data_IF_373026098439
#
_entry.id   IF_373026098439
#
_cell.length_a   1.000
_cell.length_b   1.000
_cell.length_c   1.000
_cell.angle_alpha   90.00
_cell.angle_beta   90.00
_cell.angle_gamma   90.00
#
_symmetry.space_group_name_H-M   'P 1'
#
loop_
_entity.id
_entity.type
_entity.pdbx_description
1 polymer ?
#
# COMPACT_ATOMS: atom_id res chain seq x y z
N UNK A 1 18.96 -5.37 10.08
CA UNK A 1 19.67 -6.58 9.99
C UNK A 1 18.60 -7.79 9.69
N UNK A 2 19.22 -8.61 8.26
CA UNK A 2 17.71 -9.52 7.89
C UNK A 2 17.64 -10.61 9.02
N UNK A 3 18.80 -11.18 9.76
CA UNK A 3 19.27 -12.03 10.73
C UNK A 3 18.58 -12.00 11.86
N UNK A 4 18.02 -10.89 12.19
CA UNK A 4 17.56 -10.60 13.81
C UNK A 4 16.75 -9.23 13.87
N UNK A 5 15.54 -9.37 12.50
CA UNK A 5 14.99 -8.54 12.31
C UNK A 5 13.06 -8.61 13.45
N UNK A 6 13.43 -7.76 13.65
CA UNK A 6 11.82 -7.51 14.96
C UNK A 6 11.09 -6.52 15.07
N UNK A 7 9.73 -6.54 13.31
CA UNK A 7 8.80 -5.57 13.16
C UNK A 7 8.57 -4.45 14.03
N UNK A 8 8.77 -4.76 15.51
CA UNK A 8 8.08 -4.45 16.74
C UNK A 8 8.63 -3.68 17.69
N UNK A 9 9.89 -4.03 17.21
CA UNK A 9 10.87 -2.88 17.76
C UNK A 9 11.48 -1.84 17.23
N UNK A 10 11.80 -2.56 15.66
CA UNK A 10 11.67 -0.95 15.12
C UNK A 10 10.66 -0.22 14.57
N UNK A 11 9.64 -0.53 14.68
CA UNK A 11 8.44 0.19 14.93
C UNK A 11 8.45 1.40 16.20
N UNK A 12 8.97 0.85 17.38
CA UNK A 12 8.80 1.14 18.91
C UNK A 12 10.55 2.07 18.42
N UNK A 13 11.29 1.69 17.56
CA UNK A 13 12.75 2.87 17.36
C UNK A 13 12.25 4.23 16.74
N UNK A 14 11.69 3.63 15.52
CA UNK A 14 10.92 5.11 14.80
C UNK A 14 10.20 6.04 15.17
N UNK A 15 8.91 5.44 16.38
CA UNK A 15 8.28 6.21 17.07
C UNK A 15 9.31 7.02 17.71
N UNK A 16 10.16 6.34 18.98
CA UNK A 16 10.93 7.06 19.56
C UNK A 16 12.24 8.00 19.00
N UNK A 17 12.57 7.70 18.05
CA UNK A 17 13.50 8.87 17.39
C UNK A 17 12.78 9.64 16.68
N UNK A 18 11.24 9.56 16.04
CA UNK A 18 10.69 10.84 15.85
C UNK A 18 10.16 11.56 17.28
N UNK A 19 10.25 11.24 18.03
CA UNK A 19 9.37 11.68 19.44
C UNK A 19 10.87 12.49 19.75
N UNK A 20 11.71 12.06 19.68
CA UNK A 20 13.35 12.72 20.13
C UNK A 20 13.74 13.64 18.88
N UNK A 21 13.59 13.54 18.28
CA UNK A 21 13.29 15.12 16.75
C UNK A 21 12.42 15.82 17.03
N UNK A 22 10.96 15.69 17.27
CA UNK A 22 10.46 16.88 17.36
C UNK A 22 10.37 17.78 18.82
N UNK A 23 10.80 16.99 19.66
CA UNK A 23 11.19 17.42 21.33
C UNK A 23 12.27 18.44 21.06
N UNK A 24 13.72 17.80 20.19
CA UNK A 24 14.05 18.73 19.68
C UNK A 24 14.51 19.81 18.96
N UNK A 25 13.25 20.28 18.37
CA UNK A 25 12.35 21.10 17.59
C UNK A 25 12.58 21.16 16.20
N UNK A 26 12.63 19.88 15.82
CA UNK A 26 12.75 19.20 14.28
C UNK A 26 10.85 19.48 13.21
N UNK A 27 11.11 20.59 12.88
CA UNK A 27 9.04 20.82 12.28
C UNK A 27 9.22 19.64 11.32
N UNK A 28 10.02 19.20 10.21
CA UNK A 28 10.23 17.98 9.23
C UNK A 28 10.99 16.67 9.50
N UNK A 29 9.87 16.00 9.97
CA UNK A 29 10.16 14.06 9.40
C UNK A 29 10.18 13.40 8.32
N UNK A 30 11.20 12.72 7.66
CA UNK A 30 10.95 12.29 6.96
C UNK A 30 11.67 10.76 6.63
N UNK A 31 9.93 9.82 6.51
CA UNK A 31 9.88 8.36 6.55
C UNK A 31 10.77 8.30 5.30
N UNK A 32 11.65 7.41 4.87
CA UNK A 32 12.23 6.65 3.75
C UNK A 32 12.64 4.85 3.78
N UNK A 33 12.17 4.55 2.73
CA UNK A 33 12.29 2.93 2.48
C UNK A 33 13.70 2.59 1.52
N UNK A 34 14.21 4.19 0.96
CA UNK A 34 15.28 4.23 -0.03
C UNK A 34 16.32 3.48 0.29
N UNK A 35 16.58 3.22 1.70
CA UNK A 35 18.00 2.50 1.91
C UNK A 35 18.02 1.33 2.10
N UNK A 36 16.69 0.68 1.61
CA UNK A 36 16.78 -0.83 1.41
C UNK A 36 17.76 -1.45 0.62
N UNK A 37 17.82 -2.60 0.81
CA UNK A 37 19.12 -3.49 0.19
C UNK A 37 18.87 -4.86 0.60
N UNK A 38 19.81 -5.44 0.13
CA UNK A 38 20.14 -6.91 0.64
C UNK A 38 20.19 -7.49 1.44
N UNK A 39 20.44 -6.58 2.72
CA UNK A 39 20.41 -6.61 4.17
C UNK A 39 19.87 -5.91 5.14
N UNK A 40 19.03 -4.99 4.42
CA UNK A 40 17.86 -4.46 5.02
C UNK A 40 16.71 -4.37 4.76
N UNK A 41 15.59 -5.06 5.15
CA UNK A 41 14.24 -4.83 4.76
C UNK A 41 13.36 -3.07 4.57
N UNK A 42 12.85 -3.58 3.70
CA UNK A 42 12.08 -2.67 3.49
C UNK A 42 10.60 -2.79 4.31
N UNK A 43 10.52 -1.20 5.14
CA UNK A 43 9.60 -1.54 6.01
C UNK A 43 7.91 -1.17 5.30
N UNK A 44 6.69 -1.46 5.71
CA UNK A 44 5.92 -1.23 5.19
C UNK A 44 4.85 0.33 5.66
N UNK A 45 5.34 1.64 4.74
CA UNK A 45 5.23 2.66 4.94
C UNK A 45 3.84 2.91 5.66
N UNK A 46 2.72 2.50 5.02
CA UNK A 46 1.49 2.50 6.08
C UNK A 46 1.79 2.20 7.44
N UNK A 47 1.80 1.02 7.69
CA UNK A 47 2.10 0.48 9.16
C UNK A 47 2.70 1.64 9.71
N UNK A 48 4.24 2.35 9.10
CA UNK A 48 5.47 3.18 9.67
C UNK A 48 4.29 4.55 9.86
N UNK A 49 4.46 5.17 9.11
CA UNK A 49 3.39 6.42 8.89
C UNK A 49 2.41 6.30 10.31
N UNK A 50 1.29 5.52 10.14
CA UNK A 50 0.05 5.21 10.63
C UNK A 50 0.72 4.68 12.48
N UNK A 51 1.64 4.25 12.66
CA UNK A 51 2.57 4.23 13.95
C UNK A 51 3.14 5.68 14.38
N UNK A 52 3.96 6.41 13.71
CA UNK A 52 4.61 7.09 14.02
C UNK A 52 3.39 8.84 14.59
N UNK A 53 2.51 8.63 12.96
CA UNK A 53 1.59 9.55 13.28
C UNK A 53 0.21 9.29 14.90
N UNK A 54 -0.04 8.07 15.16
CA UNK A 54 -0.93 7.72 16.33
C UNK A 54 0.00 8.39 17.42
N UNK A 55 1.75 7.27 17.60
CA UNK A 55 2.20 7.58 18.65
C UNK A 55 2.67 9.28 19.27
N UNK A 56 2.62 9.68 17.90
CA UNK A 56 2.76 11.31 18.10
C UNK A 56 1.41 11.92 18.72
N UNK A 57 0.39 11.57 18.14
CA UNK A 57 -1.14 12.02 18.48
C UNK A 57 -0.97 11.61 19.86
N UNK A 58 -0.92 10.55 20.30
CA UNK A 58 -1.03 9.99 21.28
C UNK A 58 -0.55 11.12 22.80
N UNK A 59 0.64 11.65 22.11
CA UNK A 59 1.89 12.44 23.21
C UNK A 59 1.60 13.98 23.19
N UNK A 60 0.34 14.66 21.61
CA UNK A 60 -0.07 15.93 22.14
C UNK A 60 0.74 16.53 21.02
N UNK A 61 2.16 15.83 20.32
CA UNK A 61 3.10 16.65 19.69
C UNK A 61 2.85 16.81 18.26
N UNK A 62 1.81 15.75 17.74
CA UNK A 62 1.84 15.76 16.16
C UNK A 62 1.43 17.30 15.54
N UNK A 63 1.39 17.57 16.12
CA UNK A 63 0.62 19.41 15.33
C UNK A 63 1.98 20.06 15.17
N UNK A 64 3.24 19.90 15.82
CA UNK A 64 4.41 20.46 15.96
C UNK A 64 5.53 20.01 14.62
N UNK A 65 5.10 19.23 14.34
CA UNK A 65 5.66 17.81 12.48
C UNK A 65 4.75 17.54 11.40
N UNK A 66 5.66 18.07 10.54
CA UNK A 66 5.21 17.33 9.37
C UNK A 66 5.80 15.83 8.99
N UNK A 67 5.28 15.07 8.54
CA UNK A 67 5.50 13.37 7.88
C UNK A 67 5.69 13.56 6.76
N UNK A 68 6.76 13.49 6.25
CA UNK A 68 6.98 13.09 4.68
C UNK A 68 7.49 11.82 4.64
N UNK A 69 7.01 10.68 3.61
CA UNK A 69 6.86 9.73 3.05
C UNK A 69 7.69 9.76 1.65
N UNK A 70 9.01 9.07 1.98
CA UNK A 70 9.72 8.47 0.37
C UNK A 70 9.61 7.21 0.61
N UNK A 71 8.30 6.38 -0.65
CA UNK A 71 8.07 5.22 -0.79
C UNK A 71 8.10 4.50 -1.93
N UNK A 72 9.32 3.91 -2.41
CA UNK A 72 8.83 2.58 -3.34
C UNK A 72 7.41 1.94 -3.68
N UNK A 73 6.60 1.72 -2.53
CA UNK A 73 5.52 1.04 -2.71
C UNK A 73 4.42 1.84 -3.05
N UNK A 74 4.85 3.22 -3.55
CA UNK A 74 3.81 4.01 -3.62
C UNK A 74 3.12 4.21 -5.27
N UNK A 75 2.78 3.28 -5.85
CA UNK A 75 2.67 3.25 -7.18
C UNK A 75 1.48 3.77 -7.89
N UNK A 76 0.24 3.80 -7.04
CA UNK A 76 -1.12 3.85 -7.37
C UNK A 76 -2.15 4.67 -6.44
N UNK A 77 -3.48 5.73 -6.69
CA UNK A 77 -3.74 6.58 -5.93
C UNK A 77 -4.37 6.04 -4.85
N UNK A 78 -4.99 4.47 -4.72
CA UNK A 78 -5.10 4.14 -3.08
C UNK A 78 -4.21 4.19 -2.33
N UNK A 79 -3.04 3.51 -2.61
CA UNK A 79 -1.89 3.94 -1.74
C UNK A 79 -1.51 5.52 -0.79
N UNK A 80 -1.86 6.21 -2.10
CA UNK A 80 -1.63 7.58 -1.84
C UNK A 80 -2.78 7.77 -0.61
N UNK A 81 -4.04 7.94 -1.00
CA UNK A 81 -5.06 7.87 -0.43
C UNK A 81 -4.78 7.02 1.07
N UNK A 82 -4.34 6.22 1.49
CA UNK A 82 -4.45 5.44 2.42
C UNK A 82 -2.86 6.65 3.13
N UNK A 83 -2.07 6.59 2.39
CA UNK A 83 -1.14 7.50 3.24
C UNK A 83 -1.35 8.99 3.77
N UNK A 84 -1.73 9.18 3.04
CA UNK A 84 -2.49 10.66 3.44
C UNK A 84 -3.42 10.72 4.85
N UNK A 85 -4.54 9.44 4.67
CA UNK A 85 -5.03 9.33 5.63
C UNK A 85 -4.91 8.94 6.70
N UNK A 86 -3.46 8.01 7.10
CA UNK A 86 -3.03 7.52 8.37
C UNK A 86 -1.92 8.73 8.89
N UNK A 87 -2.13 10.02 8.23
CA UNK A 87 -1.24 11.07 8.55
C UNK A 87 -0.16 11.55 7.96
N UNK A 88 0.16 10.62 6.31
CA UNK A 88 1.30 11.35 5.56
C UNK A 88 1.06 13.15 5.36
N UNK A 89 1.81 13.86 5.34
CA UNK A 89 1.89 15.17 4.85
C UNK A 89 2.36 15.45 3.48
N UNK A 90 3.53 14.84 3.15
CA UNK A 90 3.64 14.41 1.80
C UNK A 90 3.88 12.68 1.28
N UNK A 91 3.72 12.76 -0.21
CA UNK A 91 4.48 11.98 -0.94
C UNK A 91 5.36 11.76 -1.67
N UNK A 92 6.55 11.38 -1.64
CA UNK A 92 7.43 10.91 -2.68
C UNK A 92 7.55 9.37 -3.34
N UNK A 93 6.55 9.42 -4.35
CA UNK A 93 6.88 7.61 -5.02
C UNK A 93 7.48 7.53 -6.17
N UNK A 94 9.18 7.58 -5.38
CA UNK A 94 10.35 7.72 -6.40
C UNK A 94 10.85 6.35 -7.21
N UNK A 95 9.95 5.37 -6.99
CA UNK A 95 10.17 4.43 -7.39
C UNK A 95 8.88 4.57 -8.78
N UNK A 96 7.86 4.99 -9.00
CA UNK A 96 6.83 5.84 -9.90
C UNK A 96 7.28 6.16 -10.43
N UNK A 97 8.43 7.16 -10.36
CA UNK A 97 8.75 8.27 -11.35
C UNK A 97 9.95 7.51 -11.57
N UNK A 98 10.91 6.90 -11.44
CA UNK A 98 11.97 5.84 -12.03
C UNK A 98 11.57 4.84 -12.80
N UNK A 99 10.39 4.34 -12.91
CA UNK A 99 9.79 3.25 -13.83
C UNK A 99 9.08 4.10 -15.08
N UNK A 100 8.75 5.52 -14.68
CA UNK A 100 8.34 6.22 -15.69
C UNK A 100 9.26 7.16 -16.66
N UNK A 101 10.42 7.40 -15.59
CA UNK A 101 11.69 7.62 -16.77
C UNK A 101 12.48 6.78 -17.59
N UNK A 102 12.42 5.42 -16.67
CA UNK A 102 12.91 4.14 -17.71
C UNK A 102 11.77 4.07 -18.82
N UNK A 103 10.55 4.18 -18.70
CA UNK A 103 9.58 3.68 -19.99
C UNK A 103 9.43 4.38 -20.83
N UNK A 104 9.89 6.08 -20.60
CA UNK A 104 9.88 7.15 -21.49
C UNK A 104 11.43 7.38 -22.68
N UNK A 105 12.19 6.61 -21.67
CA UNK A 105 13.63 6.53 -22.38
C UNK A 105 13.74 5.36 -23.62
N UNK A 106 12.84 4.71 -23.00
CA UNK A 106 12.39 3.05 -24.45
C UNK A 106 11.06 3.46 -24.79
N UNK A 107 10.72 4.90 -24.98
CA UNK A 107 10.07 5.48 -26.09
C UNK A 107 8.41 4.88 -25.87
N UNK A 108 8.14 4.28 -24.72
CA UNK A 108 6.90 3.87 -24.88
C UNK A 108 5.71 4.69 -24.59
N UNK A 109 6.12 5.97 -24.41
CA UNK A 109 5.01 7.05 -24.21
C UNK A 109 5.32 8.24 -25.41
N UNK A 110 6.14 7.22 -26.53
CA UNK A 110 5.58 8.38 -28.00
C UNK A 110 7.01 9.35 -28.02
N UNK A 111 5.66 10.56 -28.08
CA UNK A 111 6.68 12.00 -27.72
C UNK A 111 6.53 12.68 -26.68
N UNK A 112 6.11 11.89 -25.45
CA UNK A 112 6.19 13.02 -24.06
C UNK A 112 7.83 13.05 -23.61
N UNK A 113 7.81 14.28 -23.62
CA UNK A 113 9.03 14.70 -22.26
C UNK A 113 8.44 13.40 -21.11
N UNK A 114 9.73 13.68 -20.38
CA UNK A 114 9.54 13.25 -18.66
C UNK A 114 8.90 14.20 -18.20
N UNK A 115 8.74 15.28 -17.95
CA UNK A 115 8.43 16.19 -17.49
C UNK A 115 6.34 16.23 -17.50
N UNK A 116 6.13 15.86 -18.91
CA UNK A 116 4.82 15.67 -19.35
C UNK A 116 4.38 14.34 -18.75
N UNK A 117 5.05 13.45 -18.44
CA UNK A 117 4.60 12.01 -18.23
C UNK A 117 4.53 12.19 -16.81
N UNK A 118 5.27 12.58 -15.92
CA UNK A 118 5.43 13.37 -14.59
C UNK A 118 4.01 13.71 -13.84
N UNK A 119 3.59 14.77 -14.89
CA UNK A 119 2.50 15.80 -14.44
C UNK A 119 1.34 15.04 -14.98
N UNK A 120 1.21 14.50 -15.68
CA UNK A 120 -0.14 13.16 -16.37
C UNK A 120 0.02 12.29 -15.34
N UNK A 121 0.54 11.30 -14.56
CA UNK A 121 0.68 10.88 -13.68
C UNK A 121 0.14 11.51 -12.36
N UNK A 122 1.09 13.14 -11.99
CA UNK A 122 0.33 13.77 -10.80
C UNK A 122 -1.23 13.82 -10.68
N UNK A 123 -1.32 14.50 -12.34
CA UNK A 123 -2.61 14.95 -12.08
C UNK A 123 -3.94 13.58 -11.77
N UNK A 124 -3.02 12.37 -12.57
CA UNK A 124 -4.13 11.28 -12.41
C UNK A 124 -4.52 10.54 -11.17
N UNK A 125 -3.18 10.66 -9.84
CA UNK A 125 -3.43 10.55 -8.40
C UNK A 125 -4.16 11.53 -7.94
N UNK A 126 -3.91 13.38 -8.55
CA UNK A 126 -4.98 14.00 -7.50
C UNK A 126 -6.25 13.90 -7.85
N UNK A 127 -6.68 13.50 -9.37
CA UNK A 127 -8.11 13.42 -10.07
C UNK A 127 -8.36 12.01 -9.17
N UNK A 128 -8.26 11.19 -8.78
CA UNK A 128 -8.36 9.86 -7.82
C UNK A 128 -8.85 9.98 -6.70
N UNK A 129 -7.56 11.37 -5.87
CA UNK A 129 -7.64 11.72 -4.33
C UNK A 129 -9.07 12.54 -4.11
N UNK A 130 -8.82 13.36 -5.38
CA UNK A 130 -10.21 14.26 -5.20
C UNK A 130 -11.70 13.44 -5.77
N UNK A 131 -11.55 12.77 -6.30
CA UNK A 131 -12.98 11.33 -6.31
C UNK A 131 -13.14 10.26 -4.99
N UNK A 132 -11.81 9.82 -4.23
CA UNK A 132 -12.23 9.59 -2.71
C UNK A 132 -12.42 10.80 -1.90
N UNK A 133 -12.34 11.48 -1.70
CA UNK A 133 -12.31 12.59 -1.01
C UNK A 133 -14.33 13.17 -1.18
N UNK A 134 -14.42 13.61 -2.48
CA UNK A 134 -16.07 13.15 -3.27
C UNK A 134 -16.94 12.60 -2.38
N UNK A 135 -16.32 11.38 -2.44
CA UNK A 135 -17.23 10.02 -2.34
C UNK A 135 -17.56 10.59 0.29
N UNK A 136 -16.40 10.68 0.56
CA UNK A 136 -16.48 10.93 1.41
C UNK A 136 -17.14 12.31 2.12
N UNK A 137 -17.87 13.16 1.12
CA UNK A 137 -18.18 14.39 1.42
C UNK A 137 -16.84 15.53 1.69
N UNK A 138 -15.61 14.70 1.92
CA UNK A 138 -14.59 16.15 2.47
C UNK A 138 -14.09 16.69 1.25
N UNK A 139 -13.80 18.05 1.45
CA UNK A 139 -13.93 19.45 0.87
C UNK A 139 -12.41 19.77 0.85
N UNK A 140 -11.44 19.78 1.60
CA UNK A 140 -9.98 20.01 1.64
C UNK A 140 -9.54 18.81 2.62
N UNK A 141 -7.73 18.74 1.96
CA UNK A 141 -7.00 17.21 2.14
C UNK A 141 -6.63 17.46 3.65
N UNK A 142 -6.15 18.64 4.44
CA UNK A 142 -6.53 19.08 5.60
C UNK A 142 -7.42 18.17 6.48
N UNK A 143 -8.81 17.96 5.98
CA UNK A 143 -9.60 17.04 7.14
C UNK A 143 -9.73 15.60 6.84
N UNK A 144 -8.79 15.53 5.71
CA UNK A 144 -8.72 13.89 4.84
C UNK A 144 -7.37 13.61 5.62
N UNK A 145 -6.78 14.58 6.15
CA UNK A 145 -4.98 13.70 6.13
C UNK A 145 -5.04 13.35 7.68
N UNK A 146 -4.74 12.06 8.46
CA UNK A 146 -4.95 11.81 9.61
C UNK A 146 -6.23 11.33 10.13
N UNK A 147 -7.67 11.55 9.07
CA UNK A 147 -8.99 10.81 9.55
C UNK A 147 -8.93 9.45 9.77
N UNK A 148 -8.47 8.45 8.91
CA UNK A 148 -8.66 7.46 9.30
C UNK A 148 -9.78 7.21 8.30
N UNK A 149 -10.40 7.07 7.84
CA UNK A 149 -11.80 7.85 6.81
C UNK A 149 -11.97 5.99 6.24
N UNK A 150 -11.10 4.41 6.46
CA UNK A 150 -11.23 3.27 6.40
C UNK A 150 -11.96 2.55 7.22
N UNK A 151 -11.77 1.56 6.48
CA UNK A 151 -11.76 -0.53 7.42
C UNK A 151 -10.55 -0.93 7.08
N UNK A 152 -10.29 -1.28 8.10
CA UNK A 152 -9.09 -2.66 7.83
C UNK A 152 -9.81 -3.72 7.76
N UNK A 153 -9.31 -4.44 6.81
CA UNK A 153 -10.02 -5.94 6.47
C UNK A 153 -8.40 -7.08 6.41
N UNK A 154 -8.80 -8.31 7.47
CA UNK A 154 -7.58 -8.84 7.14
C UNK A 154 -6.28 -8.69 7.92
N UNK A 155 -6.54 -7.32 9.01
CA UNK A 155 -5.24 -7.38 9.84
C UNK A 155 -6.15 -6.92 11.51
N UNK A 156 -4.98 -7.91 12.46
CA UNK A 156 -5.58 -8.22 13.68
C UNK A 156 -6.24 -6.84 14.41
N UNK A 157 -7.16 -7.17 14.95
CA UNK A 157 -7.43 -6.28 15.87
C UNK A 157 -6.81 -5.51 17.09
N UNK A 158 -5.90 -6.07 17.80
CA UNK A 158 -5.06 -5.42 18.49
C UNK A 158 -4.39 -4.23 17.49
N UNK A 159 -3.94 -5.22 16.42
CA UNK A 159 -2.37 -4.12 15.62
C UNK A 159 -3.14 -3.15 15.35
N UNK A 160 -4.28 -2.67 14.59
CA UNK A 160 -4.90 -1.87 13.95
C UNK A 160 -5.45 -0.95 15.52
N UNK A 161 -5.77 -1.29 16.66
CA UNK A 161 -6.20 -0.63 17.51
C UNK A 161 -4.67 0.11 18.28
N UNK A 162 -3.71 -0.19 18.15
CA UNK A 162 -2.25 0.46 18.64
C UNK A 162 -1.67 1.08 18.04
N UNK A 163 -1.59 0.66 16.46
CA UNK A 163 -1.32 1.62 15.41
C UNK A 163 -2.05 2.78 14.27
N UNK A 164 -3.26 2.38 14.56
CA UNK A 164 -4.37 3.01 13.68
C UNK A 164 -5.48 3.62 14.51
N UNK A 165 -5.40 4.87 14.91
CA UNK A 165 -5.72 5.37 15.82
C UNK A 165 -7.57 5.71 15.17
N UNK A 166 -8.54 4.63 15.57
CA UNK A 166 -9.61 4.81 15.16
C UNK A 166 -10.19 4.28 14.08
N UNK A 167 -9.50 3.75 13.42
CA UNK A 167 -9.47 2.38 12.50
C UNK A 167 -10.10 1.12 13.21
N UNK A 168 -11.43 1.06 12.49
CA UNK A 168 -12.28 -0.59 12.65
C UNK A 168 -11.71 -1.60 12.06
N UNK A 169 -11.48 -2.90 12.70
CA UNK A 169 -11.25 -4.36 12.16
C UNK A 169 -12.29 -5.35 11.98
N UNK A 170 -13.32 -5.12 11.25
CA UNK A 170 -14.20 -6.13 11.55
C UNK A 170 -14.10 -7.23 11.18
N UNK A 171 -13.17 -8.02 10.30
CA UNK A 171 -12.76 -8.50 9.93
C UNK A 171 -10.84 -9.04 10.39
N UNK A 172 -10.92 -9.24 11.48
CA UNK A 172 -9.10 -9.73 12.21
C UNK A 172 -8.81 -10.86 11.15
N UNK A 173 -7.53 -10.70 11.21
CA UNK A 173 -6.22 -11.27 10.46
C UNK A 173 -4.98 -11.03 10.85
N UNK A 174 -3.78 -11.43 10.15
CA UNK A 174 -2.77 -11.25 10.81
C UNK A 174 -2.13 -10.12 11.51
N UNK A 175 -1.48 -10.57 12.41
CA UNK A 175 -0.87 -9.44 13.74
C UNK A 175 0.63 -9.27 12.83
N UNK A 176 1.15 -8.75 13.33
CA UNK A 176 2.30 -7.84 13.18
C UNK A 176 3.51 -9.29 12.88
N UNK A 177 3.37 -10.12 13.87
CA UNK A 177 4.05 -11.39 13.19
C UNK A 177 4.22 -11.83 11.54
N UNK A 178 2.82 -11.72 11.52
CA UNK A 178 2.13 -12.59 10.03
C UNK A 178 2.73 -11.10 8.98
N UNK A 179 2.77 -10.35 9.21
CA UNK A 179 3.46 -9.20 8.76
C UNK A 179 5.17 -9.33 8.60
N UNK A 180 5.85 -9.43 9.41
CA UNK A 180 7.34 -9.70 9.74
C UNK A 180 7.21 -10.51 8.64
N UNK A 181 6.69 -12.24 8.36
CA UNK A 181 7.09 -13.08 8.04
C UNK A 181 6.70 -13.02 6.54
N UNK A 182 5.93 -12.18 6.22
CA UNK A 182 5.31 -11.95 4.40
C UNK A 182 6.39 -10.63 4.27
N UNK A 183 7.28 -9.79 5.11
CA UNK A 183 8.08 -8.89 4.58
C UNK A 183 9.49 -9.51 4.52
N UNK A 184 9.78 -10.76 5.25
CA UNK A 184 11.14 -11.91 4.57
C UNK A 184 11.15 -12.19 3.81
N UNK A 185 9.70 -13.23 3.84
CA UNK A 185 9.73 -14.10 2.56
C UNK A 185 9.55 -12.87 1.31
N UNK A 186 8.94 -12.18 1.06
CA UNK A 186 8.93 -11.12 -0.24
C UNK A 186 10.67 -10.51 -0.24
N UNK A 187 11.52 -9.77 0.50
CA UNK A 187 12.60 -9.83 0.81
C UNK A 187 13.43 -10.98 0.85
N UNK A 188 13.55 -11.98 0.81
CA UNK A 188 14.29 -13.55 0.43
C UNK A 188 13.92 -13.35 -1.15
N UNK A 189 12.43 -13.54 -1.25
CA UNK A 189 12.11 -13.60 -2.33
C UNK A 189 13.09 -13.04 -4.07
N UNK A 190 12.65 -11.32 -3.67
CA UNK A 190 13.33 -10.20 -4.23
C UNK A 190 15.09 -10.42 -4.52
N UNK A 191 15.47 -10.88 -3.55
CA UNK A 191 17.09 -11.22 -3.75
C UNK A 191 17.27 -12.58 -4.23
N UNK A 192 16.66 -13.49 -4.62
CA UNK A 192 16.78 -14.81 -4.81
C UNK A 192 17.42 -14.82 -6.00
N UNK A 193 19.03 -15.45 -6.35
CA UNK A 193 19.67 -15.60 -7.82
C UNK A 193 18.96 -16.30 -8.72
N UNK A 194 17.31 -17.39 -8.18
CA UNK A 194 16.65 -17.73 -9.01
C UNK A 194 15.45 -17.11 -9.16
N UNK A 195 15.32 -16.13 -8.99
CA UNK A 195 14.35 -15.09 -9.82
C UNK A 195 14.58 -14.54 -10.67
N UNK A 196 14.32 -14.89 -11.65
CA UNK A 196 14.69 -14.35 -13.17
C UNK A 196 13.94 -13.17 -13.93
N UNK A 197 12.26 -13.55 -13.61
CA UNK A 197 11.20 -12.88 -13.99
C UNK A 197 10.22 -12.67 -13.15
N UNK A 198 9.38 -11.44 -13.35
CA UNK A 198 8.35 -10.71 -12.10
C UNK A 198 6.76 -12.00 -12.45
N UNK A 199 6.51 -12.06 -11.16
CA UNK A 199 5.33 -12.71 -11.41
C UNK A 199 4.50 -12.14 -12.43
N UNK A 200 3.57 -12.78 -12.92
CA UNK A 200 2.63 -12.27 -14.06
C UNK A 200 1.84 -11.24 -12.97
N UNK A 201 1.56 -11.28 -11.94
CA UNK A 201 0.39 -10.60 -11.36
C UNK A 201 -0.87 -10.99 -11.40
N UNK A 202 -1.53 -9.93 -11.91
CA UNK A 202 -3.28 -10.08 -11.81
C UNK A 202 -4.29 -10.13 -10.68
N UNK A 203 -3.91 -9.85 -9.97
CA UNK A 203 -4.10 -8.94 -8.53
C UNK A 203 -6.13 -8.16 -8.75
N UNK A 204 -5.89 -7.43 -9.34
CA UNK A 204 -7.35 -6.52 -9.53
C UNK A 204 -7.67 -7.22 -10.95
N UNK A 205 -6.70 -7.53 -11.66
CA UNK A 205 -7.93 -8.00 -12.72
C UNK A 205 -7.18 -9.65 -13.65
N UNK A 206 -8.20 -10.32 -13.86
CA UNK A 206 -8.14 -11.91 -13.85
C UNK A 206 -6.71 -11.81 -15.22
N UNK A 207 -5.49 -12.78 -14.93
CA UNK A 207 -4.88 -12.80 -16.01
C UNK A 207 -3.75 -14.43 -16.00
N UNK A 208 -4.60 -15.26 -16.94
CA UNK A 208 -3.59 -16.40 -16.88
C UNK A 208 -2.76 -17.09 -16.90
N UNK A 209 -2.44 -17.81 -15.53
CA UNK A 209 -1.17 -18.02 -14.94
C UNK A 209 -0.42 -17.15 -14.07
N UNK A 210 -1.65 -15.81 -13.75
CA UNK A 210 -1.65 -15.51 -12.59
C UNK A 210 -2.31 -15.83 -10.96
N UNK A 211 -2.43 -14.76 -10.65
CA UNK A 211 -3.14 -14.71 -9.29
C UNK A 211 -4.61 -15.91 -9.89
N UNK A 212 -4.96 -16.63 -8.74
CA UNK A 212 -6.29 -17.15 -8.32
C UNK A 212 -7.37 -16.12 -8.12
N UNK A 213 -8.30 -16.40 -8.62
CA UNK A 213 -9.60 -16.00 -8.48
C UNK A 213 -11.09 -16.28 -8.20
N UNK A 214 -11.33 -16.35 -7.36
CA UNK A 214 -13.23 -16.87 -6.94
C UNK A 214 -14.04 -17.45 -7.96
N UNK A 215 -13.90 -16.21 -8.98
CA UNK A 215 -14.78 -16.11 -10.02
C UNK A 215 -13.99 -15.65 -11.41
N UNK A 216 -13.37 -17.23 -11.89
CA UNK A 216 -12.16 -16.78 -13.11
C UNK A 216 -12.88 -16.93 -14.62
N UNK A 217 -12.45 -16.40 -15.44
CA UNK A 217 -13.72 -16.35 -16.72
C UNK A 217 -14.36 -17.59 -17.12
N UNK A 218 -13.49 -19.31 -16.60
CA UNK A 218 -13.82 -20.22 -17.05
C UNK A 218 -15.48 -20.62 -15.69
N UNK A 219 -15.30 -20.24 -14.81
CA UNK A 219 -16.24 -20.28 -14.18
C UNK A 219 -17.48 -19.25 -14.82
N UNK A 220 -17.29 -18.25 -14.56
CA UNK A 220 -18.60 -17.35 -15.68
C UNK A 220 -18.32 -18.00 -17.23
N UNK A 221 -17.96 -18.31 -17.52
CA UNK A 221 -18.68 -18.98 -18.99
C UNK A 221 -19.23 -20.18 -18.85
N UNK A 222 -19.04 -21.36 -18.15
CA UNK A 222 -19.84 -22.01 -17.16
C UNK A 222 -21.38 -21.89 -16.81
N UNK A 223 -21.58 -20.70 -16.26
CA UNK A 223 -22.96 -20.31 -15.64
C UNK A 223 -23.16 -19.70 -16.90
N UNK A 224 -22.83 -18.68 -17.71
CA UNK A 224 -23.82 -18.41 -18.49
C UNK A 224 -24.04 -19.35 -19.30
N UNK A 225 -23.05 -19.97 -19.73
CA UNK A 225 -23.56 -21.29 -21.15
C UNK A 225 -24.53 -22.19 -20.49
N UNK A 226 -24.89 -22.41 -18.69
CA UNK A 226 -25.52 -23.17 -18.15
C UNK A 226 -27.28 -22.63 -18.17
N UNK A 227 -27.44 -21.12 -18.14
CA UNK A 227 -28.32 -20.33 -18.20
C UNK A 227 -29.22 -20.05 -19.85
N UNK A 228 -27.50 -20.17 -20.61
CA UNK A 228 -28.37 -20.04 -22.42
C UNK A 228 -28.72 -21.07 -23.03
N UNK A 229 -28.23 -21.73 -22.09
CA UNK A 229 -28.74 -23.11 -22.61
C UNK A 229 -29.94 -24.54 -21.87
N UNK A 230 -30.32 -23.67 -20.69
CA UNK A 230 -31.06 -24.20 -19.85
C UNK A 230 -30.85 -25.24 -19.05
N UNK A 231 -29.69 -25.40 -19.24
CA UNK A 231 -28.92 -26.77 -18.99
C UNK A 231 -28.41 -27.13 -17.34
N UNK A 232 -29.18 -27.95 -16.86
CA UNK A 232 -28.63 -28.22 -15.23
C UNK A 232 -27.17 -29.31 -15.19
N UNK A 233 -27.17 -29.68 -16.12
CA UNK A 233 -25.94 -30.54 -16.29
C UNK A 233 -24.56 -29.94 -16.24
N UNK A 234 -24.56 -28.55 -16.57
CA UNK A 234 -23.89 -27.28 -16.92
C UNK A 234 -23.36 -26.43 -15.58
N UNK A 235 -24.88 -26.61 -15.23
CA UNK A 235 -25.06 -25.45 -13.81
C UNK A 235 -24.78 -26.35 -12.92
N UNK A 236 -24.45 -27.98 -12.67
CA UNK A 236 -23.65 -29.02 -11.79
C UNK A 236 -22.18 -28.61 -11.98
N UNK A 237 -21.88 -28.89 -13.18
CA UNK A 237 -20.69 -28.52 -13.91
C UNK A 237 -19.70 -27.15 -13.01
N UNK A 238 -20.57 -26.24 -13.08
CA UNK A 238 -20.42 -24.55 -12.50
C UNK A 238 -20.18 -25.06 -11.04
N UNK A 239 -21.63 -25.88 -10.13
CA UNK A 239 -21.51 -25.75 -8.99
C UNK A 239 -20.42 -26.56 -8.17
N UNK A 240 -19.81 -27.48 -8.93
CA UNK A 240 -18.88 -28.36 -8.15
C UNK A 240 -17.62 -27.96 -8.48
N UNK A 241 -17.29 -26.67 -9.62
CA UNK A 241 -16.36 -26.28 -9.65
C UNK A 241 -16.11 -25.02 -8.68
N UNK A 242 -16.71 -24.60 -7.99
CA UNK A 242 -16.59 -23.74 -6.76
C UNK A 242 -15.95 -23.93 -5.78
#
# INVERSE_FOLDING_TARGET
HKDNFNLKEEIKRIQFESETAVLSGKSHIVLSDISADHDKLSLPMILITAAVHTDLTRKGIRSFVSLHVRSAECLDTHYFAVLIGVGATTVNPYLALDCIYERQQKGLFGNLSYEECVERYKKAVDQGLLKVMSKLGISVISAYRGGFNFEAVGLSRSMVNEYFLGVQSRMSGIGLSGIEKKLTDLHNYAYSDSVQTLPIGGIYRYRNGGETHAYEGKLIHLLQTAVADDSYEMFKKYSNSM
#
